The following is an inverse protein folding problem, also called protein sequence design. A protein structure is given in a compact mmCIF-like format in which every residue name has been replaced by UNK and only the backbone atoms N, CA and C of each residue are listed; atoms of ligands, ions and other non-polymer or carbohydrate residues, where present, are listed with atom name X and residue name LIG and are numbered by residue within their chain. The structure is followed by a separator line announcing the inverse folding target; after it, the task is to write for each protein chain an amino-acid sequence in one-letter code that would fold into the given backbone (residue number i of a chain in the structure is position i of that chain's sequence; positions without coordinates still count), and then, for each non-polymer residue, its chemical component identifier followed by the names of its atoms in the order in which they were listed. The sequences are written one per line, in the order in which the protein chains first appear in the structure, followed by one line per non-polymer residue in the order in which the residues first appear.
data_IF_978427731552
#
_entry.id   IF_978427731552
#
_cell.length_a   1.000
_cell.length_b   1.000
_cell.length_c   1.000
_cell.angle_alpha   90.00
_cell.angle_beta   90.00
_cell.angle_gamma   90.00
#
_symmetry.space_group_name_H-M   'P 1'
#
loop_
_entity.id
_entity.type
_entity.pdbx_description
1 polymer ?
#
# COMPACT_ATOMS: atom_id res chain seq x y z
N UNK A 1 -1.56 7.16 0.31
CA UNK A 1 -2.54 6.09 1.36
C UNK A 1 -1.71 5.29 2.33
N UNK A 2 -2.18 5.45 2.97
CA UNK A 2 -1.54 4.60 4.69
C UNK A 2 -0.99 2.90 4.66
N UNK A 3 -0.22 2.31 5.21
CA UNK A 3 -0.15 0.72 4.55
C UNK A 3 -1.09 0.34 5.25
N UNK A 4 -1.85 0.68 6.33
CA UNK A 4 -3.14 0.01 6.64
C UNK A 4 -3.93 -0.14 5.64
N UNK A 5 -4.61 1.24 5.35
CA UNK A 5 -5.83 1.27 4.29
C UNK A 5 -5.47 0.69 2.89
N UNK A 6 -3.52 0.72 2.38
CA UNK A 6 -3.59 -0.46 1.17
C UNK A 6 -3.73 -2.06 1.64
N UNK A 7 -3.55 -2.24 2.85
CA UNK A 7 -3.42 -3.35 3.35
C UNK A 7 -5.37 -3.78 3.34
N UNK A 8 -5.85 -2.78 3.78
CA UNK A 8 -7.25 -3.24 3.71
C UNK A 8 -7.95 -3.66 2.37
N UNK A 9 -7.20 -2.71 1.39
CA UNK A 9 -7.96 -2.75 0.24
C UNK A 9 -7.40 -3.72 -0.67
N UNK A 10 -6.43 -4.79 -0.16
CA UNK A 10 -5.58 -5.58 -0.89
C UNK A 10 -6.72 -7.04 -0.09
N UNK A 11 -6.74 -6.84 0.75
CA UNK A 11 -7.81 -7.63 1.10
C UNK A 11 -9.25 -7.92 0.99
N UNK A 12 -9.81 -7.09 0.39
CA UNK A 12 -11.22 -6.65 -0.61
C UNK A 12 -10.75 -7.12 -1.80
N UNK A 13 -9.22 -6.48 -2.37
CA UNK A 13 -9.22 -7.32 -4.07
C UNK A 13 -9.26 -8.68 -4.22
N UNK A 14 -8.99 -9.50 -2.61
CA UNK A 14 -8.18 -10.93 -2.65
C UNK A 14 -9.68 -11.35 -2.64
N UNK A 15 -10.69 -10.78 -2.16
CA UNK A 15 -12.06 -11.40 -1.91
C UNK A 15 -12.51 -11.36 -3.34
N UNK A 16 -12.01 -10.30 -4.41
CA UNK A 16 -13.18 -10.20 -5.62
C UNK A 16 -12.89 -11.03 -6.54
N UNK A 17 -11.22 -11.63 -6.12
CA UNK A 17 -10.68 -12.72 -6.97
C UNK A 17 -11.20 -13.89 -6.58
N UNK A 18 -11.34 -14.13 -5.61
CA UNK A 18 -12.16 -15.45 -5.08
C UNK A 18 -13.70 -15.72 -5.68
N UNK A 19 -14.46 -14.10 -5.24
CA UNK A 19 -15.59 -14.23 -5.82
C UNK A 19 -15.95 -14.34 -7.24
N UNK A 20 -15.26 -14.04 -8.52
CA UNK A 20 -14.93 -13.95 -9.68
C UNK A 20 -14.13 -14.93 -9.88
N UNK A 21 -14.27 -16.18 -9.54
CA UNK A 21 -13.45 -17.46 -9.96
C UNK A 21 -14.36 -18.13 -10.76
N UNK A 22 -15.55 -18.34 -10.89
CA UNK A 22 -15.72 -19.00 -11.99
C UNK A 22 -16.83 -18.26 -12.92
N UNK A 23 -17.07 -17.16 -12.97
CA UNK A 23 -17.70 -16.54 -13.50
C UNK A 23 -19.41 -16.36 -13.75
N UNK A 24 -19.51 -17.32 -12.98
CA UNK A 24 -21.21 -17.64 -12.45
C UNK A 24 -21.72 -16.09 -12.18
N UNK A 25 -21.22 -15.45 -10.88
CA UNK A 25 -21.42 -14.29 -10.70
C UNK A 25 -21.03 -13.01 -11.00
N UNK A 26 -20.77 -13.01 -12.35
CA UNK A 26 -20.49 -11.64 -13.18
C UNK A 26 -21.45 -11.52 -13.81
N UNK A 27 -22.10 -10.37 -13.98
CA UNK A 27 -22.88 -9.64 -14.68
C UNK A 27 -22.62 -8.35 -14.86
N UNK A 28 -24.13 -8.01 -16.04
CA UNK A 28 -23.27 -6.57 -16.84
C UNK A 28 -24.59 -5.64 -16.82
N UNK A 29 -24.56 -4.11 -16.57
CA UNK A 29 -26.12 -3.55 -16.92
C UNK A 29 -26.68 -3.32 -15.57
N UNK A 30 -26.39 -4.14 -14.58
CA UNK A 30 -27.06 -4.46 -12.95
C UNK A 30 -26.13 -4.55 -12.06
N UNK A 31 -25.73 -3.75 -10.64
CA UNK A 31 -25.59 -4.20 -9.78
C UNK A 31 -25.71 -4.94 -9.50
N UNK A 32 -26.29 -5.60 -9.01
CA UNK A 32 -27.23 -7.60 -8.30
C UNK A 32 -28.11 -7.57 -9.06
N UNK A 33 -27.83 -8.81 -9.94
CA UNK A 33 -29.14 -9.42 -10.70
C UNK A 33 -30.18 -10.58 -9.84
N UNK A 34 -29.82 -10.58 -8.56
CA UNK A 34 -31.05 -11.27 -8.02
C UNK A 34 -30.79 -12.43 -7.31
N UNK A 35 -29.38 -13.45 -8.69
CA UNK A 35 -29.06 -14.60 -8.55
C UNK A 35 -27.94 -14.92 -7.89
N UNK A 36 -27.02 -13.68 -6.91
CA UNK A 36 -25.58 -13.97 -6.62
C UNK A 36 -25.07 -13.13 -7.69
N UNK A 37 -25.59 -12.96 -8.97
CA UNK A 37 -24.39 -12.19 -10.27
C UNK A 37 -24.25 -10.86 -9.63
N UNK A 38 -23.14 -10.15 -9.83
CA UNK A 38 -23.12 -8.87 -9.68
C UNK A 38 -22.26 -8.56 -10.56
N UNK A 39 -21.97 -6.72 -10.73
CA UNK A 39 -20.85 -6.28 -11.77
C UNK A 39 -19.73 -5.72 -10.64
N UNK A 40 -18.86 -5.38 -11.27
CA UNK A 40 -17.51 -5.14 -10.74
C UNK A 40 -17.76 -4.49 -9.55
N UNK A 41 -18.94 -3.20 -9.44
CA UNK A 41 -18.69 -2.34 -8.71
C UNK A 41 -19.87 -2.98 -6.95
N UNK A 42 -20.65 -3.33 -8.14
CA UNK A 42 -21.40 -4.57 -6.94
C UNK A 42 -21.17 -5.56 -6.31
N UNK A 43 -19.74 -6.48 -6.94
CA UNK A 43 -19.18 -7.11 -6.23
C UNK A 43 -18.88 -6.27 -4.84
N UNK A 44 -17.99 -5.43 -5.71
CA UNK A 44 -16.73 -4.72 -4.31
C UNK A 44 -18.06 -4.14 -3.47
N UNK A 45 -19.18 -3.22 -3.37
CA UNK A 45 -19.84 -2.85 -2.36
C UNK A 45 -20.37 -3.88 -1.48
N UNK A 46 -20.76 -5.04 -2.39
CA UNK A 46 -21.39 -6.55 -1.50
C UNK A 46 -20.50 -7.04 -0.73
N UNK A 47 -19.29 -7.20 -0.73
CA UNK A 47 -18.36 -7.71 0.29
C UNK A 47 -17.62 -6.95 0.64
N UNK A 48 -17.14 -5.42 0.77
CA UNK A 48 -17.10 -4.22 1.21
C UNK A 48 -18.07 -4.30 2.75
N UNK A 49 -19.65 -4.63 2.78
CA UNK A 49 -20.01 -4.92 3.75
C UNK A 49 -20.32 -6.14 4.27
N UNK A 50 -20.35 -7.07 3.89
CA UNK A 50 -20.25 -8.41 4.17
C UNK A 50 -19.13 -8.49 5.18
N UNK A 51 -17.51 -8.01 4.78
CA UNK A 51 -16.13 -8.28 5.20
C UNK A 51 -16.30 -6.79 6.19
N UNK A 52 -17.01 -5.91 6.26
CA UNK A 52 -16.51 -4.52 6.41
C UNK A 52 -15.22 -4.09 6.50
N UNK A 53 -15.00 -3.77 5.08
CA UNK A 53 -13.84 -3.07 4.59
C UNK A 53 -14.04 -1.76 3.94
N UNK A 54 -13.30 -1.13 3.76
CA UNK A 54 -13.42 0.44 3.19
C UNK A 54 -13.35 -0.07 1.85
N UNK A 55 -14.01 0.78 0.95
CA UNK A 55 -13.57 0.73 -0.40
C UNK A 55 -13.02 1.70 -1.51
N UNK A 56 -12.35 3.05 -0.82
CA UNK A 56 -12.07 4.09 -1.23
C UNK A 56 -10.69 3.57 -1.89
N UNK A 57 -9.54 3.32 -1.52
CA UNK A 57 -8.40 2.47 -1.71
C UNK A 57 -8.73 1.93 -2.92
N UNK A 58 -9.30 0.36 -2.89
CA UNK A 58 -9.70 -0.45 -3.53
C UNK A 58 -10.35 -0.09 -5.06
N UNK A 59 -11.43 1.17 -4.96
CA UNK A 59 -11.95 1.68 -6.00
C UNK A 59 -10.28 2.54 -6.75
N UNK A 60 -9.51 3.17 -5.94
CA UNK A 60 -9.26 4.09 -6.50
C UNK A 60 -7.58 2.98 -7.14
N UNK A 61 -7.40 2.16 -6.55
CA UNK A 61 -6.72 0.90 -7.23
C UNK A 61 -6.90 0.65 -8.30
N UNK A 62 -8.33 -0.29 -8.81
CA UNK A 62 -9.15 -0.43 -9.44
C UNK A 62 -9.10 0.62 -10.78
N UNK A 63 -9.08 1.57 -10.55
CA UNK A 63 -9.48 2.99 -11.10
C UNK A 63 -8.04 3.01 -11.84
N UNK A 64 -6.67 2.91 -11.25
CA UNK A 64 -5.56 2.97 -11.60
C UNK A 64 -4.77 1.86 -12.54
N UNK A 65 -5.54 0.18 -12.08
CA UNK A 65 -5.07 -0.94 -13.00
C UNK A 65 -5.84 -0.22 -14.77
N UNK A 66 -7.11 0.18 -14.51
CA UNK A 66 -7.86 0.07 -16.01
C UNK A 66 -6.54 0.36 -17.26
N UNK A 67 -7.03 0.09 -18.51
CA UNK A 67 -6.36 -0.14 -19.57
C UNK A 67 -6.27 1.56 -19.98
N UNK A 68 -7.86 2.66 -19.70
CA UNK A 68 -7.82 3.89 -20.11
C UNK A 68 -8.37 4.44 -18.80
N UNK A 69 -7.14 5.03 -18.27
CA UNK A 69 -7.27 5.58 -16.91
C UNK A 69 -8.74 6.70 -17.05
N UNK A 70 -9.31 7.03 -15.82
CA UNK A 70 -10.24 8.15 -15.84
C UNK A 70 -11.23 7.62 -16.37
N UNK A 71 -12.15 6.20 -16.88
CA UNK A 71 -12.95 6.29 -17.16
C UNK A 71 -13.94 5.47 -15.94
N UNK A 72 -15.31 5.48 -15.70
CA UNK A 72 -15.73 5.04 -14.46
C UNK A 72 -15.45 3.57 -14.29
N UNK A 73 -15.74 2.70 -13.19
CA UNK A 73 -15.76 1.43 -13.39
C UNK A 73 -16.95 0.39 -13.73
N UNK A 74 -18.29 1.40 -13.78
CA UNK A 74 -18.97 0.97 -14.22
C UNK A 74 -19.14 1.08 -15.87
N UNK A 75 -18.92 1.66 -16.62
CA UNK A 75 -18.61 1.68 -17.90
C UNK A 75 -17.72 0.78 -18.46
N UNK A 76 -15.65 0.76 -17.63
CA UNK A 76 -15.69 -0.33 -17.60
C UNK A 76 -16.18 -1.64 -17.85
N UNK A 77 -16.84 -2.25 -16.59
CA UNK A 77 -17.52 -3.53 -16.72
C UNK A 77 -18.85 -3.96 -17.91
N UNK A 78 -19.25 -2.37 -18.01
CA UNK A 78 -20.64 -2.80 -19.44
C UNK A 78 -20.09 -2.59 -20.69
N UNK A 79 -19.48 -2.02 -20.96
CA UNK A 79 -19.17 -1.49 -22.08
C UNK A 79 -17.37 -1.76 -22.93
N UNK A 80 -16.91 -1.83 -22.15
CA UNK A 80 -15.17 -2.41 -22.27
C UNK A 80 -14.75 -3.89 -21.40
N UNK A 81 -15.08 -4.45 -20.55
CA UNK A 81 -14.75 -5.26 -19.95
C UNK A 81 -15.55 -6.87 -21.09
N UNK A 82 -14.64 -7.04 -21.96
CA UNK A 82 -15.34 -8.15 -23.16
C UNK A 82 -15.03 -9.51 -22.51
N UNK A 83 -14.42 -10.30 -21.28
CA UNK A 83 -14.13 -11.52 -20.79
C UNK A 83 -14.21 -11.06 -18.91
N UNK A 84 -14.37 -12.41 -18.31
CA UNK A 84 -14.03 -12.52 -17.09
C UNK A 84 -12.51 -12.61 -16.79
N UNK A 85 -11.98 -12.83 -18.13
CA UNK A 85 -10.28 -13.18 -18.23
C UNK A 85 -9.63 -11.53 -17.65
N UNK A 86 -10.34 -10.73 -18.60
CA UNK A 86 -10.25 -9.17 -18.66
C UNK A 86 -10.70 -8.73 -17.52
N UNK A 87 -11.61 -9.36 -16.55
CA UNK A 87 -12.03 -8.52 -15.07
C UNK A 87 -11.33 -8.98 -14.16
N UNK A 88 -11.06 -10.19 -14.16
CA UNK A 88 -9.85 -10.30 -13.38
C UNK A 88 -8.52 -10.17 -13.79
N UNK A 89 -7.81 -9.85 -14.41
CA UNK A 89 -6.84 -9.50 -15.09
C UNK A 89 -6.72 -7.54 -14.04
N UNK A 90 -7.93 -6.86 -14.64
CA UNK A 90 -7.58 -5.18 -13.43
C UNK A 90 -7.71 -5.85 -12.48
N UNK A 91 -8.16 -6.72 -11.70
CA UNK A 91 -8.46 -7.16 -10.38
C UNK A 91 -7.12 -7.42 -9.48
N UNK A 92 -5.91 -7.86 -10.87
CA UNK A 92 -5.18 -8.56 -10.34
C UNK A 92 -3.81 -7.81 -10.55
N UNK A 93 -3.92 -6.47 -11.67
CA UNK A 93 -3.35 -5.51 -11.64
C UNK A 93 -3.27 -4.58 -10.61
N UNK A 94 -4.69 -4.26 -9.73
CA UNK A 94 -4.86 -3.51 -9.10
C UNK A 94 -4.41 -3.98 -7.47
N UNK A 95 -4.25 -5.71 -7.19
CA UNK A 95 -3.60 -6.18 -6.30
C UNK A 95 -2.46 -5.98 -5.98
N UNK A 96 -1.36 -6.25 -7.52
CA UNK A 96 -0.37 -5.83 -7.58
C UNK A 96 0.09 -4.39 -6.75
N UNK A 97 -0.20 -3.21 -7.56
CA UNK A 97 -0.15 -1.96 -7.15
C UNK A 97 -0.38 -1.48 -5.72
N UNK A 98 -1.26 -2.44 -5.11
CA UNK A 98 -1.53 -2.37 -3.55
C UNK A 98 0.04 -2.85 -2.89
N UNK A 99 0.70 -3.91 -3.53
CA UNK A 99 1.87 -3.91 -2.84
C UNK A 99 2.92 -3.73 -3.44
N UNK A 100 2.71 -2.73 -4.90
CA UNK A 100 3.97 -2.02 -4.59
C UNK A 100 4.05 -0.47 -4.11
N UNK A 101 2.95 -0.27 -3.30
CA UNK A 101 2.74 1.02 -3.00
C UNK A 101 2.99 0.59 -1.33
N UNK A 102 3.05 -0.85 -1.00
CA UNK A 102 2.99 -0.99 0.36
C UNK A 102 5.40 -1.44 0.78
N UNK A 103 5.37 -1.47 -0.70
CA UNK A 103 6.81 -1.95 -0.81
C UNK A 103 7.11 -0.06 -0.31
N UNK A 104 6.97 0.98 -1.44
CA UNK A 104 7.52 2.00 -1.47
C UNK A 104 7.77 2.50 -0.19
N UNK A 105 6.24 2.61 0.38
CA UNK A 105 6.38 3.02 2.20
C UNK A 105 6.95 2.66 3.08
N UNK A 106 7.03 1.02 2.98
CA UNK A 106 8.28 0.61 3.81
C UNK A 106 9.18 1.38 3.18
N UNK A 107 9.80 1.41 2.16
CA UNK A 107 10.85 1.69 1.69
C UNK A 107 11.60 3.05 1.59
N UNK A 108 10.82 3.82 1.36
CA UNK A 108 10.37 5.64 2.34
C UNK A 108 10.39 5.40 3.59
N UNK A 109 10.17 4.50 4.58
CA UNK A 109 10.14 4.61 6.00
C UNK A 109 11.56 4.29 6.34
N UNK A 110 11.95 3.47 6.05
CA UNK A 110 13.53 2.61 6.08
C UNK A 110 14.85 3.59 6.33
N UNK A 111 14.71 4.59 4.92
CA UNK A 111 15.20 5.78 4.45
C UNK A 111 15.45 6.83 4.74
N UNK A 112 14.10 7.25 5.74
CA UNK A 112 13.70 8.10 6.80
C UNK A 112 14.09 7.66 7.91
N UNK A 113 14.37 6.75 8.14
CA UNK A 113 14.68 6.02 9.96
C UNK A 113 15.99 6.04 9.76
N UNK A 114 16.47 6.16 8.39
CA UNK A 114 18.45 5.91 8.56
C UNK A 114 18.74 7.34 8.84
N UNK A 115 18.06 8.14 7.91
CA UNK A 115 18.52 9.58 7.70
C UNK A 115 19.00 10.49 9.48
N UNK A 116 17.44 10.04 9.82
CA UNK A 116 17.22 10.65 10.89
C UNK A 116 18.38 10.00 12.48
N UNK A 117 18.81 8.59 12.15
CA UNK A 117 19.52 8.18 12.70
C UNK A 117 21.02 8.25 12.81
N UNK A 118 21.61 9.00 11.46
CA UNK A 118 22.64 9.85 10.75
C UNK A 118 22.58 11.39 11.49
N UNK A 119 21.49 11.88 10.97
CA UNK A 119 21.46 13.52 12.31
C UNK A 119 21.45 13.59 13.55
N UNK A 120 21.44 12.27 13.91
CA UNK A 120 21.30 11.87 15.58
C UNK A 120 22.67 11.82 16.05
N UNK A 121 23.59 10.90 14.91
CA UNK A 121 25.57 10.55 15.46
C UNK A 121 25.76 11.42 15.25
N UNK A 122 25.86 12.64 14.18
CA UNK A 122 26.24 13.57 14.08
C UNK A 122 25.90 14.54 15.31
N UNK A 123 24.92 14.99 15.60
CA UNK A 123 24.55 15.90 16.72
C UNK A 123 25.34 15.28 17.85
N UNK A 124 25.90 13.90 18.40
CA UNK A 124 25.93 13.26 19.41
C UNK A 124 27.56 14.07 19.74
N UNK A 125 27.88 14.88 20.56
CA UNK A 125 28.63 15.78 21.45
C UNK A 125 29.80 14.21 20.85
N UNK A 126 31.12 14.96 20.63
CA UNK A 126 32.30 14.57 20.91
C UNK A 126 32.65 14.20 22.36
N UNK A 127 32.67 12.82 22.58
CA UNK A 127 33.65 12.81 24.01
C UNK A 127 34.78 13.89 24.27
N UNK A 128 34.74 14.89 24.76
CA UNK A 128 35.62 15.81 25.33
C UNK A 128 36.82 14.68 25.94
N UNK A 129 38.42 14.83 25.07
CA UNK A 129 39.14 13.90 25.93
C UNK A 129 39.96 14.99 26.87
N UNK A 130 39.13 15.28 27.73
CA UNK A 130 39.57 15.75 28.98
C UNK A 130 41.13 16.12 29.14
N UNK A 131 41.88 16.77 28.31
CA UNK A 131 43.74 17.08 28.58
C UNK A 131 43.14 17.00 30.31
N UNK A 132 43.81 15.76 30.55
CA UNK A 132 44.63 15.61 32.10
C UNK A 132 45.89 16.34 31.96
N UNK A 133 45.31 17.55 31.90
CA UNK A 133 46.44 18.62 32.83
C UNK A 133 46.94 18.07 33.97
N UNK A 134 47.72 16.89 34.05
CA UNK A 134 49.14 16.81 35.21
C UNK A 134 49.98 18.31 35.12
N UNK A 135 49.86 18.47 36.77
CA UNK A 135 50.95 20.00 36.95
C UNK A 135 52.27 18.52 36.89
N UNK A 136 53.25 19.08 36.61
CA UNK A 136 54.23 18.79 36.03
C UNK A 136 55.24 19.48 37.36
N UNK A 137 54.58 19.01 38.61
CA UNK A 137 55.75 19.80 39.57
C UNK A 137 57.39 19.69 39.63
N UNK A 138 57.44 20.73 39.44
CA UNK A 138 58.68 21.23 39.22
C UNK A 138 59.49 21.56 40.67
N UNK A 139 59.99 20.09 40.98
CA UNK A 139 61.21 20.29 42.26
C UNK A 139 62.55 19.79 42.52
N UNK A 140 63.18 20.88 42.40
CA UNK A 140 64.83 20.61 42.62
C UNK A 140 65.56 19.72 43.13
N UNK A 141 66.49 19.26 42.73
CA UNK A 141 67.71 19.37 43.51
C UNK A 141 68.53 18.95 42.64
N UNK A 142 69.94 20.22 43.02
CA UNK A 142 71.18 19.83 42.87
C UNK A 142 72.27 19.96 43.58
N UNK A 143 72.85 18.75 43.61
CA UNK A 143 73.89 18.64 43.80
C UNK A 143 74.88 17.06 43.20
#
# INVERSE_FOLDING_TARGET
MTQAETAKAAQLLDLMLEFFTDGGHWTRGRYDDGNGGHCLVGALLHLSREHRLPTRTAIMLLQDAMPRPGLPLVHFNDNCCGSLVELRSIILKARRLADDDAERERSDAAVKAWLLAQIDKERAPTPDIGETDEPLSLTRLAA
#
